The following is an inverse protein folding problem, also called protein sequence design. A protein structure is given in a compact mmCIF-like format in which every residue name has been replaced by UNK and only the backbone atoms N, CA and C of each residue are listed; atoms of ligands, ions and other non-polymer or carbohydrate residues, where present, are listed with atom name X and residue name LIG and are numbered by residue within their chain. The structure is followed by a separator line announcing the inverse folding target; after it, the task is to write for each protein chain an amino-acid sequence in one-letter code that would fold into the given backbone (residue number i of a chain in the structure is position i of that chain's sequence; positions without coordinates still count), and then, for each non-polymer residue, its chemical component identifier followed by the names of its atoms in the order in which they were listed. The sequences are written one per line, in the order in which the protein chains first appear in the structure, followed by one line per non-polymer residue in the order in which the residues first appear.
data_IF_535148083189
#
_entry.id   IF_535148083189
#
_cell.length_a   1.000
_cell.length_b   1.000
_cell.length_c   1.000
_cell.angle_alpha   90.00
_cell.angle_beta   90.00
_cell.angle_gamma   90.00
#
_symmetry.space_group_name_H-M   'P 1'
#
loop_
_entity.id
_entity.type
_entity.pdbx_description
1 polymer ?
#
# COMPACT_ATOMS: atom_id res chain seq x y z
N UNK A 1 0.29 78.59 -39.43
CA UNK A 1 1.75 78.15 -39.81
C UNK A 1 2.05 76.86 -39.11
N UNK A 2 1.78 75.41 -40.07
CA UNK A 2 2.08 74.05 -39.34
C UNK A 2 3.26 73.88 -38.88
N UNK A 3 3.24 73.32 -37.71
CA UNK A 3 4.15 71.68 -37.71
C UNK A 3 3.54 70.67 -36.93
N UNK A 4 3.71 69.69 -37.31
CA UNK A 4 2.97 68.18 -37.17
C UNK A 4 3.64 67.09 -36.53
N UNK A 5 3.26 66.21 -36.43
CA UNK A 5 3.19 65.24 -35.24
C UNK A 5 3.74 64.54 -34.65
N UNK A 6 3.88 63.70 -33.42
CA UNK A 6 4.20 62.53 -33.33
C UNK A 6 3.48 61.75 -32.04
N UNK A 7 2.79 61.16 -32.54
CA UNK A 7 2.61 59.60 -31.96
C UNK A 7 3.54 59.49 -30.95
N UNK A 8 2.85 59.26 -29.59
CA UNK A 8 3.45 57.92 -28.30
C UNK A 8 2.32 57.06 -28.07
N UNK A 9 2.79 56.24 -27.84
CA UNK A 9 2.37 55.11 -27.65
C UNK A 9 2.45 55.02 -26.03
N UNK A 10 1.04 55.37 -25.25
CA UNK A 10 1.62 54.97 -23.66
C UNK A 10 1.19 53.59 -23.38
N UNK A 11 2.35 52.82 -23.18
CA UNK A 11 2.48 52.10 -22.59
C UNK A 11 1.82 51.28 -21.69
N UNK A 12 1.65 49.80 -21.71
CA UNK A 12 1.02 48.33 -21.36
C UNK A 12 1.94 48.42 -20.19
N UNK A 13 0.87 48.43 -18.79
CA UNK A 13 0.99 48.29 -17.45
C UNK A 13 0.29 47.37 -16.99
N UNK A 14 0.81 46.11 -16.06
CA UNK A 14 0.77 45.12 -15.44
C UNK A 14 0.30 43.85 -15.67
N UNK A 15 0.79 43.09 -16.41
CA UNK A 15 0.61 41.64 -15.81
C UNK A 15 2.33 40.63 -15.66
N UNK A 16 2.52 40.87 -14.63
CA UNK A 16 3.43 40.07 -13.35
C UNK A 16 3.12 39.74 -12.12
N UNK A 17 1.52 39.07 -12.29
CA UNK A 17 1.65 38.05 -11.33
C UNK A 17 1.15 36.51 -11.70
N UNK A 18 2.19 35.95 -11.97
CA UNK A 18 1.69 34.35 -12.49
C UNK A 18 3.08 33.49 -11.86
N UNK A 19 3.76 33.60 -11.22
CA UNK A 19 4.48 32.98 -10.21
C UNK A 19 3.76 32.13 -9.77
N UNK A 20 3.12 31.08 -10.42
CA UNK A 20 2.81 29.56 -10.30
C UNK A 20 4.21 28.52 -9.85
N UNK A 21 4.53 28.45 -8.62
CA UNK A 21 4.98 27.47 -8.57
C UNK A 21 5.23 26.35 -9.19
N UNK A 22 6.38 25.74 -9.52
CA UNK A 22 6.14 24.63 -10.22
C UNK A 22 6.05 23.38 -9.71
N UNK A 23 4.73 23.52 -9.64
CA UNK A 23 3.99 22.06 -9.00
C UNK A 23 4.05 20.79 -9.77
N UNK A 24 5.38 20.21 -9.54
CA UNK A 24 5.80 18.68 -10.34
C UNK A 24 4.67 17.61 -9.34
N UNK A 25 4.69 17.10 -10.52
CA UNK A 25 3.11 16.02 -9.84
C UNK A 25 4.33 15.05 -8.71
N UNK A 26 3.59 15.17 -7.78
CA UNK A 26 4.09 14.71 -6.61
C UNK A 26 4.48 12.97 -7.07
N UNK A 27 5.85 12.51 -6.90
CA UNK A 27 6.10 11.90 -7.39
C UNK A 27 5.38 10.28 -7.09
N UNK A 28 5.74 9.73 -8.44
CA UNK A 28 4.79 8.47 -7.71
C UNK A 28 4.53 7.07 -6.88
N UNK A 29 4.15 6.76 -6.18
CA UNK A 29 4.46 6.61 -4.89
C UNK A 29 5.27 5.28 -5.36
N UNK A 30 5.65 4.55 -4.11
CA UNK A 30 6.21 3.11 -4.68
C UNK A 30 4.94 1.75 -4.78
N UNK A 31 5.74 0.75 -5.48
CA UNK A 31 4.80 -0.14 -5.58
C UNK A 31 4.39 -0.93 -4.28
N UNK A 32 4.84 -0.98 -2.87
CA UNK A 32 4.46 -1.16 -1.74
C UNK A 32 3.04 -0.23 -1.49
N UNK A 33 3.71 1.36 -1.89
CA UNK A 33 2.33 2.25 -0.88
C UNK A 33 1.65 2.21 -1.86
N UNK A 34 1.40 2.01 -3.04
CA UNK A 34 0.33 1.22 -4.02
C UNK A 34 -0.45 0.09 -3.57
N UNK A 35 0.27 -0.85 -3.23
CA UNK A 35 -0.31 -2.02 -2.95
C UNK A 35 -1.50 -1.58 -1.66
N UNK A 36 -0.20 -1.40 -0.94
CA UNK A 36 -1.00 -0.99 0.61
C UNK A 36 -2.46 0.13 0.57
N UNK A 37 -2.16 0.93 -0.75
CA UNK A 37 -3.69 1.90 -0.71
C UNK A 37 -4.63 1.09 -1.04
N UNK A 38 -4.20 0.20 -2.49
CA UNK A 38 -4.73 -0.14 -3.35
C UNK A 38 -5.93 -1.34 -2.74
N UNK A 39 -4.99 -2.11 -1.08
CA UNK A 39 -5.47 -3.08 -0.86
C UNK A 39 -7.29 -3.20 -0.36
N UNK A 40 -7.81 -4.33 -0.54
CA UNK A 40 -9.28 -4.70 -0.22
C UNK A 40 -9.45 -4.51 1.88
N UNK A 41 -10.53 -4.47 1.85
CA UNK A 41 -11.05 -4.07 3.44
C UNK A 41 -10.21 -5.73 4.05
N UNK A 42 -10.55 -6.62 3.67
CA UNK A 42 -10.43 -7.84 3.95
C UNK A 42 -8.63 -7.92 3.71
N UNK A 43 -8.55 -7.52 3.68
CA UNK A 43 -6.70 -7.80 3.50
C UNK A 43 -5.67 -6.58 4.77
N UNK A 44 -6.33 -5.56 5.18
CA UNK A 44 -5.77 -4.68 5.86
C UNK A 44 -6.32 -4.97 7.03
N UNK A 45 -5.56 -5.07 8.13
CA UNK A 45 -5.47 -4.58 9.35
C UNK A 45 -4.79 -3.57 10.44
N UNK A 46 -6.01 -2.60 10.68
CA UNK A 46 -5.52 -1.33 11.60
C UNK A 46 -5.95 -1.38 12.84
N UNK A 47 -5.06 -1.36 13.73
CA UNK A 47 -5.76 -1.49 15.30
C UNK A 47 -4.46 -1.51 16.13
N UNK A 48 -5.20 -2.22 17.22
CA UNK A 48 -3.87 -2.11 18.72
C UNK A 48 -3.96 -3.31 19.33
N UNK A 49 -2.71 -4.22 19.24
CA UNK A 49 -2.38 -5.36 19.78
C UNK A 49 -1.17 -5.41 20.80
N UNK A 50 -1.61 -6.17 21.33
CA UNK A 50 -0.41 -6.43 22.67
C UNK A 50 -0.54 -4.79 23.38
N UNK A 51 -1.18 -4.39 22.90
CA UNK A 51 -1.08 -2.22 23.50
C UNK A 51 -0.25 -1.49 22.60
N UNK A 52 0.24 -2.34 21.52
CA UNK A 52 0.71 -1.20 20.67
C UNK A 52 0.12 -1.09 19.32
N UNK A 53 0.06 0.51 18.21
CA UNK A 53 -0.56 0.10 17.10
C UNK A 53 0.11 -0.43 16.51
N UNK A 54 -0.84 -1.41 15.66
CA UNK A 54 -0.18 -2.30 14.39
C UNK A 54 -1.12 -1.91 13.28
N UNK A 55 -0.41 -2.06 11.99
CA UNK A 55 -0.72 -1.72 10.78
C UNK A 55 -0.57 -2.92 9.90
N UNK A 56 -1.10 -4.10 9.63
CA UNK A 56 -1.13 -5.44 9.05
C UNK A 56 -1.68 -4.97 7.40
N UNK A 57 -1.00 -5.46 6.50
CA UNK A 57 -1.34 -5.65 5.35
C UNK A 57 -1.14 -7.12 4.91
N UNK A 58 -2.30 -8.67 4.35
CA UNK A 58 -2.22 -9.27 3.63
C UNK A 58 -1.81 -9.00 2.34
N UNK A 59 -0.99 -9.63 1.39
CA UNK A 59 -0.32 -9.09 -0.29
C UNK A 59 0.26 -10.40 -0.63
N UNK A 60 -0.71 -11.08 -1.56
CA UNK A 60 0.50 -12.10 -2.65
C UNK A 60 0.55 -13.37 -1.80
N UNK A 61 -0.05 -13.46 -0.20
CA UNK A 61 -0.48 -15.20 0.58
C UNK A 61 0.56 -14.69 1.34
N UNK A 62 1.24 -13.27 1.81
CA UNK A 62 1.89 -13.03 2.82
C UNK A 62 1.33 -11.73 3.57
N UNK A 63 1.83 -11.65 4.78
CA UNK A 63 1.34 -10.76 5.71
C UNK A 63 2.93 -10.29 6.36
N UNK A 64 2.52 -8.99 5.62
CA UNK A 64 3.44 -7.64 6.33
C UNK A 64 3.05 -6.94 7.28
N UNK A 65 3.76 -6.46 8.12
CA UNK A 65 3.62 -5.18 8.97
C UNK A 65 3.96 -4.11 8.60
N UNK A 66 3.51 -3.27 8.36
CA UNK A 66 3.38 -1.88 7.43
C UNK A 66 4.09 -0.43 8.12
N UNK A 67 4.60 -0.20 8.03
CA UNK A 67 5.63 1.09 8.55
C UNK A 67 5.48 2.22 7.76
N UNK A 68 4.81 3.13 7.90
CA UNK A 68 4.59 4.33 7.55
C UNK A 68 5.70 5.40 7.12
N UNK A 69 6.50 6.09 5.69
CA UNK A 69 7.44 6.93 5.95
C UNK A 69 7.15 7.93 5.69
N UNK A 70 7.87 8.74 5.17
CA UNK A 70 7.64 10.36 4.56
C UNK A 70 6.97 10.55 3.57
N UNK A 71 6.28 11.61 3.39
CA UNK A 71 5.71 11.87 1.94
C UNK A 71 4.33 10.49 1.28
N UNK A 72 4.18 9.42 2.15
CA UNK A 72 2.81 8.92 2.20
C UNK A 72 3.57 7.12 1.51
N UNK A 73 5.09 7.22 1.61
CA UNK A 73 5.90 5.69 1.23
C UNK A 73 6.00 4.75 2.63
N UNK A 74 5.54 3.64 2.34
CA UNK A 74 5.33 2.52 3.32
C UNK A 74 6.92 1.79 3.01
N UNK A 75 7.22 1.23 4.47
CA UNK A 75 7.91 -0.18 4.73
C UNK A 75 7.27 -1.38 5.32
N UNK A 76 7.41 -2.59 4.15
CA UNK A 76 7.05 -3.99 4.34
C UNK A 76 7.78 -4.96 5.55
N UNK A 77 7.18 -4.92 6.00
CA UNK A 77 8.15 -6.11 7.32
C UNK A 77 7.66 -7.48 7.41
N UNK A 78 8.19 -8.45 6.26
CA UNK A 78 7.43 -10.05 6.61
C UNK A 78 7.49 -10.24 7.61
N UNK A 79 6.30 -10.38 7.89
CA UNK A 79 6.18 -11.28 9.81
C UNK A 79 5.39 -13.06 9.59
N UNK A 80 4.62 -12.82 8.24
CA UNK A 80 3.94 -14.21 7.87
C UNK A 80 3.87 -14.63 6.36
N UNK A 81 4.91 -15.96 6.23
CA UNK A 81 4.41 -16.31 5.35
C UNK A 81 4.31 -17.83 5.03
N UNK A 82 3.74 -18.41 4.14
CA UNK A 82 3.33 -19.91 4.09
C UNK A 82 4.86 -21.11 4.11
N UNK A 83 4.87 -22.32 4.14
CA UNK A 83 5.72 -23.07 3.70
C UNK A 83 6.18 -22.82 2.43
N UNK A 84 7.43 -22.86 2.35
CA UNK A 84 8.13 -23.15 1.04
C UNK A 84 7.82 -23.85 -0.39
N UNK A 85 7.57 -23.62 -1.20
CA UNK A 85 6.83 -24.78 -2.26
C UNK A 85 7.75 -25.36 -3.33
N UNK A 86 8.50 -26.09 -3.33
CA UNK A 86 9.54 -26.50 -4.66
C UNK A 86 9.05 -26.34 -5.94
N UNK A 87 8.17 -25.66 -6.19
CA UNK A 87 7.27 -25.46 -7.82
C UNK A 87 6.89 -23.98 -7.56
N UNK A 88 6.47 -23.67 -9.59
CA UNK A 88 5.57 -22.25 -8.92
C UNK A 88 4.21 -22.48 -8.62
N UNK A 89 3.92 -21.01 -7.64
CA UNK A 89 2.66 -20.93 -6.97
C UNK A 89 2.22 -19.88 -6.93
N UNK A 90 1.01 -19.35 -7.26
CA UNK A 90 0.02 -18.53 -6.98
C UNK A 90 -0.79 -18.37 -5.97
N UNK A 91 -0.84 -16.82 -5.30
CA UNK A 91 -2.05 -16.87 -4.49
C UNK A 91 -3.12 -17.26 -4.90
N UNK A 92 -4.25 -17.83 -4.22
CA UNK A 92 -5.62 -18.21 -4.34
C UNK A 92 -6.80 -17.47 -3.74
N UNK A 93 -5.64 -17.59 -2.33
CA UNK A 93 -6.92 -17.40 -1.13
C UNK A 93 -6.13 -16.68 -0.22
N UNK A 94 -6.52 -15.53 0.09
CA UNK A 94 -5.63 -14.41 1.49
C UNK A 94 -7.16 -13.88 2.18
N UNK A 95 -6.50 -13.63 3.20
CA UNK A 95 -7.85 -12.51 4.48
C UNK A 95 -7.07 -13.07 5.50
N UNK A 96 -7.40 -11.51 6.35
CA UNK A 96 -7.39 -10.96 7.19
C UNK A 96 -8.76 -10.90 8.31
N UNK A 97 -8.92 -11.42 9.71
CA UNK A 97 -9.91 -10.78 10.30
C UNK A 97 -9.68 -10.97 11.76
N UNK A 98 -9.83 -9.73 12.62
CA UNK A 98 -9.94 -9.96 13.87
C UNK A 98 -11.00 -9.99 14.86
N UNK A 99 -10.99 -11.39 15.56
CA UNK A 99 -11.93 -11.85 16.29
C UNK A 99 -11.75 -12.11 17.47
N UNK A 100 -12.46 -11.92 18.49
CA UNK A 100 -12.73 -12.42 19.88
C UNK A 100 -11.17 -11.98 20.53
N UNK A 101 -10.23 -10.71 20.10
CA UNK A 101 -8.36 -10.24 20.41
C UNK A 101 -7.57 -11.08 19.94
N UNK A 102 -8.16 -12.08 19.07
CA UNK A 102 -7.30 -12.85 17.94
C UNK A 102 -6.84 -12.14 16.57
N UNK A 103 -6.09 -11.77 15.68
CA UNK A 103 -6.04 -11.81 14.46
C UNK A 103 -5.96 -13.17 14.06
N UNK A 104 -6.50 -13.30 13.08
CA UNK A 104 -6.98 -14.83 11.76
C UNK A 104 -6.78 -13.77 10.86
N UNK A 105 -5.42 -14.96 10.04
CA UNK A 105 -4.92 -14.90 8.69
C UNK A 105 -5.01 -16.07 7.63
N UNK A 106 -5.86 -16.21 6.69
CA UNK A 106 -5.94 -17.33 6.12
C UNK A 106 -4.73 -16.99 4.58
N UNK A 107 -4.44 -18.50 4.50
CA UNK A 107 -3.17 -17.79 3.39
C UNK A 107 -3.36 -19.46 2.71
N UNK A 108 -3.41 -19.11 1.17
CA UNK A 108 -3.70 -20.40 0.24
C UNK A 108 -2.87 -19.98 -0.76
N UNK A 109 -1.89 -20.74 -1.37
CA UNK A 109 -1.01 -20.99 -2.46
C UNK A 109 -1.39 -21.96 -3.24
N UNK A 110 -1.83 -21.70 -4.85
CA UNK A 110 -2.07 -22.79 -5.58
C UNK A 110 -0.71 -23.28 -6.29
N UNK A 111 -0.14 -24.34 -6.63
CA UNK A 111 0.44 -24.79 -7.34
C UNK A 111 -0.09 -24.64 -9.22
N UNK A 112 0.51 -24.32 -9.94
CA UNK A 112 -0.23 -24.07 -11.55
C UNK A 112 -0.39 -25.59 -11.58
N UNK A 113 -1.54 -25.60 -12.39
CA UNK A 113 -1.88 -26.87 -12.90
C UNK A 113 -2.23 -28.14 -11.70
N UNK A 114 -2.62 -27.52 -10.63
CA UNK A 114 -3.32 -28.07 -9.51
C UNK A 114 -4.65 -28.49 -9.50
N UNK A 115 -5.75 -29.30 -9.46
CA UNK A 115 -7.15 -29.21 -9.63
C UNK A 115 -8.03 -28.75 -8.71
N UNK A 116 -7.11 -28.40 -7.22
CA UNK A 116 -7.44 -27.89 -6.52
C UNK A 116 -7.00 -27.08 -5.25
N UNK A 117 -6.98 -26.20 -4.12
CA UNK A 117 -6.77 -25.45 -3.57
C UNK A 117 -5.91 -26.38 -1.87
N UNK A 118 -5.22 -26.35 -1.47
CA UNK A 118 -3.83 -25.37 -1.75
C UNK A 118 -2.36 -26.21 -1.97
N UNK A 119 -1.79 -25.69 -2.11
CA UNK A 119 -0.08 -26.81 -2.18
C UNK A 119 0.59 -26.15 -0.96
N UNK A 120 0.52 -25.27 -0.85
CA UNK A 120 0.87 -24.42 0.92
C UNK A 120 0.30 -23.37 1.25
N UNK A 121 0.01 -23.26 2.10
CA UNK A 121 -1.34 -22.65 3.06
C UNK A 121 -1.57 -22.93 4.48
N UNK A 122 -3.04 -22.37 4.95
CA UNK A 122 -3.18 -22.74 6.38
C UNK A 122 -3.93 -21.39 6.74
N UNK A 123 -4.67 -21.68 8.01
CA UNK A 123 -4.79 -20.51 8.93
C UNK A 123 -3.92 -20.55 10.26
N UNK A 124 -3.96 -18.93 10.51
CA UNK A 124 -2.93 -18.60 11.39
C UNK A 124 -3.55 -17.48 12.09
N UNK A 125 -3.20 -17.97 13.61
CA UNK A 125 -3.54 -17.16 14.33
C UNK A 125 -2.69 -16.12 15.23
N UNK A 126 -2.73 -14.85 15.60
CA UNK A 126 -1.64 -13.89 16.67
C UNK A 126 -2.54 -13.07 16.99
N UNK A 127 -1.74 -12.63 18.41
CA UNK A 127 -2.51 -11.68 19.22
C UNK A 127 -1.48 -10.70 19.81
N UNK A 128 -0.32 -10.61 18.50
CA UNK A 128 0.19 -9.44 18.43
C UNK A 128 0.96 -8.94 17.27
N UNK A 129 0.53 -9.77 16.05
CA UNK A 129 0.62 -9.48 14.89
C UNK A 129 1.85 -9.62 14.15
N UNK A 130 2.94 -10.17 15.42
CA UNK A 130 4.25 -10.61 14.72
C UNK A 130 4.39 -12.03 14.86
N UNK A 131 3.99 -12.66 16.15
CA UNK A 131 3.67 -13.85 16.61
C UNK A 131 2.94 -14.77 15.93
N UNK A 132 2.97 -15.38 15.10
CA UNK A 132 1.64 -16.06 14.39
C UNK A 132 2.33 -18.08 14.68
N UNK A 133 0.68 -18.34 14.50
CA UNK A 133 0.83 -19.66 15.27
C UNK A 133 -0.28 -19.91 13.90
N UNK A 134 0.08 -21.68 13.45
CA UNK A 134 -1.00 -21.84 12.48
C UNK A 134 -1.84 -23.00 13.21
N UNK A 135 -2.90 -23.11 12.61
CA UNK A 135 -4.16 -23.64 13.12
C UNK A 135 -4.78 -24.62 11.94
N UNK A 136 -4.53 -24.63 10.94
CA UNK A 136 -4.84 -25.52 9.98
C UNK A 136 -4.00 -25.66 8.73
#
# INVERSE_FOLDING_TARGET
MMAKPLMSLALLALTALAGCDSDAPPAPLSKQAQATRDAAPEQVFKGVLAGQPVFLLVHDCEAFLVEPLEKGEVHWEKVLAPEPYPFFTSCQRQSIRYEAGVLQVTLGRMAFGAGGCCATGGDYRSMDGRNWKKTS
#
